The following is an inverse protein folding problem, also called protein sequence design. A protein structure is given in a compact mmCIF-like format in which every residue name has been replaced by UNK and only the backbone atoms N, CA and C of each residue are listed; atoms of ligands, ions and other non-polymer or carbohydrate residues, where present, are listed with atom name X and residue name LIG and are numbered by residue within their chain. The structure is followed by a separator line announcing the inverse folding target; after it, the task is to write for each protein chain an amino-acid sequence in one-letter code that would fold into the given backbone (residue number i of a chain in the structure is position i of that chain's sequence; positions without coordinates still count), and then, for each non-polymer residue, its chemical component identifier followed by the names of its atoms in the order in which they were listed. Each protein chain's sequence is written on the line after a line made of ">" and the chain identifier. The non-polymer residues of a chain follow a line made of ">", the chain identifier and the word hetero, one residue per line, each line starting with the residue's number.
data_IF_440464216778
#
_entry.id   IF_440464216778
#
_cell.length_a   1.000
_cell.length_b   1.000
_cell.length_c   1.000
_cell.angle_alpha   90.00
_cell.angle_beta   90.00
_cell.angle_gamma   90.00
#
_symmetry.space_group_name_H-M   'P 1'
#
loop_
_entity.id
_entity.type
_entity.pdbx_description
1 polymer ?
#
# COMPACT_ATOMS: atom_id res chain seq x y z
N UNK A 1 4.58 -16.20 -18.28
CA UNK A 1 5.18 -15.56 -19.16
C UNK A 1 6.66 -15.51 -18.27
N UNK A 2 8.08 -15.61 -19.02
CA UNK A 2 9.17 -15.16 -18.52
C UNK A 2 9.47 -13.88 -18.71
N UNK A 3 9.95 -13.15 -18.13
CA UNK A 3 10.20 -11.56 -17.63
C UNK A 3 11.40 -11.71 -18.58
N UNK A 4 11.74 -11.28 -19.64
CA UNK A 4 12.43 -11.15 -20.37
C UNK A 4 14.04 -10.54 -20.29
N UNK A 5 15.41 -10.89 -20.26
CA UNK A 5 16.30 -10.31 -19.73
C UNK A 5 16.28 -8.88 -20.40
N UNK A 6 15.72 -7.96 -21.39
CA UNK A 6 15.73 -6.68 -21.76
C UNK A 6 14.45 -5.97 -20.51
N UNK A 7 14.28 -6.45 -19.79
CA UNK A 7 13.30 -5.58 -18.52
C UNK A 7 14.04 -5.94 -17.43
N UNK A 8 14.88 -7.21 -17.15
CA UNK A 8 15.48 -7.39 -15.84
C UNK A 8 16.87 -6.16 -16.16
N UNK A 9 17.31 -5.91 -17.48
CA UNK A 9 18.06 -4.75 -17.78
C UNK A 9 17.33 -3.56 -17.37
N UNK A 10 16.41 -3.14 -17.52
CA UNK A 10 15.52 -1.58 -16.88
C UNK A 10 15.27 -2.09 -16.26
N UNK A 11 15.66 -2.70 -15.29
CA UNK A 11 15.71 -2.92 -13.33
C UNK A 11 17.02 -2.99 -12.97
N UNK A 12 18.00 -3.67 -13.17
CA UNK A 12 19.18 -3.20 -12.80
C UNK A 12 19.22 -1.56 -13.19
N UNK A 13 19.38 -0.80 -14.63
CA UNK A 13 19.50 0.33 -14.87
C UNK A 13 18.70 1.33 -14.09
N UNK A 14 17.58 0.80 -13.50
CA UNK A 14 16.90 2.03 -12.14
C UNK A 14 17.87 1.67 -10.87
N UNK A 15 17.86 0.64 -10.91
CA UNK A 15 18.61 0.84 -9.57
C UNK A 15 19.78 1.29 -9.21
N UNK A 16 21.01 1.54 -10.46
CA UNK A 16 21.74 2.35 -10.52
C UNK A 16 21.69 3.64 -10.08
N UNK A 17 20.14 3.96 -11.44
CA UNK A 17 20.29 5.77 -11.20
C UNK A 17 19.33 5.86 -10.01
N UNK A 18 18.85 5.40 -9.38
CA UNK A 18 18.41 5.60 -7.95
C UNK A 18 19.37 5.18 -6.71
N UNK A 19 20.36 5.02 -7.10
CA UNK A 19 21.58 5.20 -5.76
C UNK A 19 22.23 6.08 -6.21
N UNK A 20 22.36 6.61 -7.54
CA UNK A 20 22.30 8.25 -7.54
C UNK A 20 21.60 8.87 -6.65
N UNK A 21 20.26 9.13 -6.95
CA UNK A 21 18.90 9.35 -6.31
C UNK A 21 19.07 9.65 -4.84
N UNK A 22 19.18 8.56 -4.63
CA UNK A 22 19.41 8.23 -2.53
C UNK A 22 20.23 9.32 -2.31
N UNK A 23 21.44 9.41 -3.06
CA UNK A 23 23.04 10.06 -2.41
C UNK A 23 22.69 11.72 -2.34
N UNK A 24 21.44 12.07 -3.07
CA UNK A 24 21.27 13.19 -3.60
C UNK A 24 20.11 13.86 -1.90
N UNK A 25 19.32 12.68 -1.49
CA UNK A 25 18.24 13.12 -0.90
C UNK A 25 18.79 13.74 0.80
N UNK A 26 19.99 13.38 0.97
CA UNK A 26 20.51 13.62 2.34
C UNK A 26 20.27 15.54 2.05
N UNK A 27 20.12 16.38 1.20
CA UNK A 27 19.93 17.62 1.17
C UNK A 27 18.46 18.57 0.93
N UNK A 28 17.57 17.48 0.58
CA UNK A 28 16.48 17.58 0.53
C UNK A 28 15.72 17.97 2.01
N UNK A 29 15.42 18.78 2.64
CA UNK A 29 14.19 19.37 3.56
C UNK A 29 13.27 18.83 3.50
N UNK A 30 12.70 17.73 4.10
CA UNK A 30 11.30 17.06 4.19
C UNK A 30 10.26 18.14 4.59
N UNK A 31 9.69 18.58 4.17
CA UNK A 31 8.71 19.47 4.61
C UNK A 31 7.54 18.53 4.75
N UNK A 32 6.99 18.33 6.19
CA UNK A 32 6.02 17.20 6.37
C UNK A 32 5.15 18.15 6.18
N UNK A 33 4.40 18.20 5.21
CA UNK A 33 3.30 19.01 4.56
C UNK A 33 2.07 18.51 5.97
N UNK A 34 1.57 19.22 6.30
CA UNK A 34 0.55 18.54 6.98
C UNK A 34 -0.70 18.28 6.21
N UNK A 35 -0.83 16.99 6.01
CA UNK A 35 -1.34 16.35 5.45
C UNK A 35 -3.02 16.35 5.18
N UNK A 36 -3.71 15.93 4.12
CA UNK A 36 -5.07 16.77 3.78
C UNK A 36 -5.90 16.10 4.90
N UNK A 37 -5.71 14.81 5.55
CA UNK A 37 -6.47 14.36 6.53
C UNK A 37 -5.62 13.13 7.32
N UNK A 38 -6.21 11.73 8.10
CA UNK A 38 -4.99 10.56 8.23
C UNK A 38 -6.51 9.62 7.94
N UNK A 39 -6.01 8.21 7.28
CA UNK A 39 -6.52 6.95 7.82
C UNK A 39 -5.93 6.32 8.87
N UNK A 40 -6.49 5.51 9.34
CA UNK A 40 -6.62 4.04 10.18
C UNK A 40 -6.39 2.78 9.37
N UNK A 41 -5.14 2.32 9.76
CA UNK A 41 -5.17 1.06 9.21
C UNK A 41 -5.49 -0.32 10.49
N UNK A 42 -5.85 -1.16 10.25
CA UNK A 42 -5.98 -2.12 11.56
C UNK A 42 -6.40 -4.04 10.80
N UNK A 43 -5.72 -4.68 11.92
CA UNK A 43 -5.80 -6.08 11.53
C UNK A 43 -6.41 -6.96 12.47
N UNK A 44 -6.20 -6.46 13.76
CA UNK A 44 -6.00 -7.18 15.47
C UNK A 44 -7.92 -6.88 15.79
N UNK A 45 -8.91 -6.35 14.93
CA UNK A 45 -9.90 -6.27 15.30
C UNK A 45 -10.90 -4.90 13.92
N UNK A 46 -11.94 -4.88 14.63
CA UNK A 46 -12.81 -3.83 13.10
C UNK A 46 -13.38 -2.86 14.38
N UNK A 47 -12.67 -1.26 14.55
CA UNK A 47 -13.36 -0.37 14.81
C UNK A 47 -14.40 -0.12 14.25
N UNK A 48 -15.77 -0.07 15.45
CA UNK A 48 -17.11 0.88 14.92
C UNK A 48 -16.59 1.83 13.70
N UNK A 49 -17.31 1.88 12.29
CA UNK A 49 -17.28 3.63 11.79
C UNK A 49 -17.42 4.79 12.30
N UNK A 50 -18.76 4.65 13.31
CA UNK A 50 -19.09 5.96 14.30
C UNK A 50 -17.49 6.23 15.08
N UNK A 51 -16.64 5.34 15.45
CA UNK A 51 -15.34 4.98 16.56
C UNK A 51 -14.47 5.90 15.50
N UNK A 52 -14.27 5.73 14.20
CA UNK A 52 -13.32 6.05 13.07
C UNK A 52 -13.70 7.39 12.78
N UNK A 53 -14.98 7.84 12.82
CA UNK A 53 -15.57 9.17 12.36
C UNK A 53 -15.06 9.80 13.29
N UNK A 54 -15.73 9.79 14.93
CA UNK A 54 -15.38 10.33 15.90
C UNK A 54 -13.83 10.83 16.27
N UNK A 55 -13.38 9.77 16.04
CA UNK A 55 -11.44 10.43 16.16
C UNK A 55 -10.83 11.18 15.40
N UNK A 56 -11.91 11.39 14.07
CA UNK A 56 -11.19 12.56 13.36
C UNK A 56 -10.90 11.91 11.81
N UNK A 57 -10.95 10.82 11.52
CA UNK A 57 -10.18 10.27 10.43
C UNK A 57 -11.14 10.14 9.09
N UNK A 58 -10.53 10.16 7.95
CA UNK A 58 -11.60 10.44 6.70
C UNK A 58 -11.74 9.33 6.33
N UNK A 59 -11.29 7.55 7.01
CA UNK A 59 -11.44 6.64 6.28
C UNK A 59 -10.34 5.59 7.04
N UNK A 60 -10.14 4.38 6.44
CA UNK A 60 -9.87 3.36 6.45
C UNK A 60 -8.73 2.54 5.52
N UNK A 61 -7.35 2.67 5.45
CA UNK A 61 -7.01 1.19 5.05
C UNK A 61 -7.35 0.35 5.11
N UNK A 62 -7.73 -0.51 3.90
CA UNK A 62 -8.77 -2.07 4.46
C UNK A 62 -7.79 -3.15 3.71
N UNK A 63 -7.37 -4.60 4.54
CA UNK A 63 -6.78 -5.47 4.08
C UNK A 63 -7.58 -6.80 3.36
N UNK A 64 -7.37 -6.82 1.65
CA UNK A 64 -7.94 -7.47 1.05
C UNK A 64 -7.46 -8.92 0.99
N UNK A 65 -6.58 -9.32 2.18
CA UNK A 65 -5.57 -10.54 2.04
C UNK A 65 -6.19 -11.70 3.20
N UNK A 66 -6.24 -12.70 2.77
CA UNK A 66 -6.69 -13.74 4.06
C UNK A 66 -5.52 -12.76 5.39
N UNK A 67 -6.01 -13.78 6.64
CA UNK A 67 -5.50 -14.25 7.73
C UNK A 67 -4.47 -15.05 7.46
N UNK A 68 -3.69 -14.75 7.98
CA UNK A 68 -2.17 -15.69 8.19
C UNK A 68 -2.70 -16.97 9.27
N UNK A 69 -2.74 -18.86 8.78
CA UNK A 69 -3.09 -19.41 9.96
C UNK A 69 -2.47 -19.48 11.23
N UNK A 70 -1.16 -18.73 11.76
CA UNK A 70 -0.66 -18.63 12.44
C UNK A 70 -0.91 -17.92 13.58
N UNK A 71 -1.47 -16.59 12.53
CA UNK A 71 -1.88 -15.18 12.97
C UNK A 71 -3.21 -15.04 13.48
N UNK A 72 -3.66 -15.88 14.91
CA UNK A 72 -5.09 -15.87 15.18
C UNK A 72 -5.55 -14.64 15.62
N UNK A 73 -4.83 -13.50 16.16
CA UNK A 73 -4.80 -12.18 16.72
C UNK A 73 -5.31 -11.35 15.63
N UNK A 74 -5.07 -11.38 13.98
CA UNK A 74 -5.57 -10.83 13.01
C UNK A 74 -7.17 -11.05 12.97
N UNK A 75 -8.36 -10.75 13.43
CA UNK A 75 -9.84 -11.19 13.14
C UNK A 75 -10.55 -10.03 12.60
N UNK A 76 -9.68 -9.03 11.97
CA UNK A 76 -9.90 -8.22 11.48
C UNK A 76 -9.58 -7.99 10.12
N UNK A 77 -9.19 -9.08 9.56
CA UNK A 77 -8.61 -9.56 7.99
C UNK A 77 -9.62 -10.99 7.58
N UNK A 78 -10.10 -10.70 6.60
CA UNK A 78 -10.50 -10.02 5.43
C UNK A 78 -11.40 -9.01 6.04
N UNK A 79 -11.36 -7.67 5.17
CA UNK A 79 -12.40 -7.03 5.22
C UNK A 79 -13.77 -7.97 4.54
N UNK A 80 -14.96 -7.14 5.44
CA UNK A 80 -15.84 -7.76 4.95
C UNK A 80 -16.96 -6.85 3.98
N UNK A 81 -17.96 -7.50 3.50
CA UNK A 81 -18.99 -6.36 2.55
C UNK A 81 -19.48 -5.13 3.78
N UNK A 82 -19.77 -5.97 4.45
CA UNK A 82 -20.42 -5.63 5.95
C UNK A 82 -19.80 -4.41 6.54
N UNK A 83 -18.25 -4.53 6.72
CA UNK A 83 -17.72 -3.82 7.40
C UNK A 83 -17.92 -2.62 5.99
N UNK A 84 -17.36 -2.48 5.04
CA UNK A 84 -17.46 -1.95 3.87
C UNK A 84 -18.67 -0.76 4.08
N UNK A 85 -19.17 -1.62 3.59
CA UNK A 85 -20.76 -0.59 3.65
C UNK A 85 -21.13 -0.08 4.97
N UNK A 86 -20.67 -0.12 6.27
CA UNK A 86 -20.90 0.88 7.32
C UNK A 86 -19.89 1.59 7.23
N UNK A 87 -18.56 2.05 6.75
CA UNK A 87 -17.66 2.74 6.46
C UNK A 87 -17.87 3.95 5.79
N UNK A 88 -18.68 3.28 4.48
CA UNK A 88 -19.08 4.39 2.92
C UNK A 88 -20.59 4.94 3.64
N UNK A 89 -21.47 4.24 4.51
CA UNK A 89 -22.72 4.58 4.80
C UNK A 89 -22.32 5.79 6.11
N UNK A 90 -21.08 5.60 6.52
CA UNK A 90 -20.63 6.87 7.08
C UNK A 90 -20.23 8.09 7.05
N UNK A 91 -20.14 7.98 5.57
CA UNK A 91 -19.61 8.92 4.55
C UNK A 91 -17.57 8.46 4.80
N UNK A 92 -16.95 7.71 5.24
CA UNK A 92 -15.96 7.51 5.47
C UNK A 92 -15.31 6.78 4.23
N UNK A 93 -14.16 7.32 3.80
CA UNK A 93 -13.13 6.44 2.54
C UNK A 93 -12.54 5.12 3.16
N UNK A 94 -12.32 3.89 2.23
CA UNK A 94 -11.94 2.64 1.98
C UNK A 94 -10.71 2.85 1.04
N UNK A 95 -9.34 1.81 1.49
CA UNK A 95 -8.03 1.75 0.41
C UNK A 95 -8.00 0.61 0.75
N UNK A 96 -7.87 -0.25 -0.02
CA UNK A 96 -7.44 -1.61 -0.29
C UNK A 96 -6.33 -1.85 -0.39
N UNK A 97 -5.59 -3.05 0.82
CA UNK A 97 -4.38 -3.22 0.57
C UNK A 97 -3.91 -4.74 0.99
N UNK A 98 -3.38 -5.26 0.32
CA UNK A 98 -3.03 -6.58 0.23
C UNK A 98 -1.54 -6.84 1.07
N UNK A 99 -1.68 -7.60 2.16
CA UNK A 99 -0.58 -8.65 2.79
C UNK A 99 -0.86 -9.62 3.69
N UNK A 100 -0.23 -10.56 3.03
CA UNK A 100 -0.51 -12.06 3.64
C UNK A 100 0.50 -12.56 4.45
N UNK A 101 1.44 -12.87 3.79
CA UNK A 101 2.80 -12.68 4.84
C UNK A 101 4.03 -11.80 5.04
N UNK A 102 5.11 -11.87 5.55
CA UNK A 102 5.95 -10.90 6.81
C UNK A 102 7.17 -11.58 6.95
N UNK A 103 8.36 -10.64 6.56
CA UNK A 103 9.46 -11.06 6.69
C UNK A 103 9.69 -12.51 6.11
N UNK A 104 10.16 -13.25 7.12
CA UNK A 104 10.98 -14.64 5.87
C UNK A 104 9.73 -15.00 5.17
N UNK A 105 8.25 -14.78 5.45
CA UNK A 105 7.47 -15.20 4.54
C UNK A 105 6.71 -14.16 3.35
N UNK A 106 7.34 -12.84 3.14
CA UNK A 106 6.86 -12.08 3.03
C UNK A 106 6.49 -12.20 1.30
N UNK A 107 5.24 -11.77 0.41
CA UNK A 107 4.71 -11.91 -0.08
C UNK A 107 5.10 -11.98 -1.28
N UNK A 108 6.32 -10.89 -1.66
CA UNK A 108 6.91 -10.20 -2.93
C UNK A 108 8.65 -11.67 -3.19
N UNK A 109 8.64 -11.99 -2.31
CA UNK A 109 10.02 -12.99 -1.83
C UNK A 109 9.67 -14.71 -3.00
N UNK A 110 8.10 -14.47 -3.17
CA UNK A 110 7.97 -15.38 -4.53
C UNK A 110 7.84 -14.83 -5.98
N UNK A 111 8.15 -13.76 -6.06
CA UNK A 111 8.38 -13.09 -7.61
C UNK A 111 6.97 -12.90 -8.34
N UNK A 112 7.14 -12.98 -9.45
CA UNK A 112 6.31 -12.86 -10.64
C UNK A 112 5.04 -13.71 -10.35
N UNK A 113 5.58 -14.86 -9.89
CA UNK A 113 4.20 -15.97 -9.98
C UNK A 113 3.50 -15.74 -8.55
N UNK A 114 3.78 -15.60 -7.28
CA UNK A 114 3.19 -14.63 -5.96
C UNK A 114 2.45 -13.71 -6.79
N UNK A 115 3.08 -12.78 -7.59
CA UNK A 115 2.39 -11.57 -7.43
C UNK A 115 1.15 -12.19 -8.44
N UNK A 116 1.74 -12.51 -9.44
CA UNK A 116 -0.44 -12.87 -9.70
C UNK A 116 -1.18 -13.74 -9.00
N UNK A 117 -0.44 -14.82 -8.05
CA UNK A 117 -1.55 -15.54 -7.22
C UNK A 117 -2.26 -14.39 -6.41
N UNK A 118 -1.56 -13.47 -5.82
CA UNK A 118 -1.81 -12.67 -4.63
C UNK A 118 -2.58 -11.88 -5.31
N UNK A 119 -2.56 -10.99 -6.56
CA UNK A 119 -3.32 -10.11 -7.03
C UNK A 119 -4.85 -10.81 -7.19
N UNK A 120 -5.04 -11.93 -7.97
CA UNK A 120 -6.15 -12.89 -8.21
C UNK A 120 -6.93 -12.99 -6.89
N UNK A 121 -5.96 -13.42 -5.63
CA UNK A 121 -6.67 -13.69 -4.33
C UNK A 121 -7.37 -12.14 -4.25
N UNK A 122 -6.16 -11.00 -3.53
CA UNK A 122 -7.20 -9.46 -3.75
C UNK A 122 -7.83 -9.09 -4.15
N UNK A 123 -8.06 -8.89 -5.64
CA UNK A 123 -9.30 -8.92 -6.46
C UNK A 123 -10.57 -9.25 -6.42
N UNK A 124 -10.55 -10.97 -6.04
CA UNK A 124 -11.24 -11.59 -5.43
C UNK A 124 -12.00 -10.79 -4.17
N UNK A 125 -11.10 -10.74 -3.13
CA UNK A 125 -11.68 -10.20 -1.61
C UNK A 125 -12.35 -8.84 -1.66
N UNK A 126 -11.07 -7.83 -2.75
CA UNK A 126 -11.85 -6.41 -3.26
C UNK A 126 -12.82 -6.70 -3.21
N UNK A 127 -13.41 -7.33 -5.02
CA UNK A 127 -14.63 -7.04 -5.62
C UNK A 127 -16.02 -7.58 -4.46
N UNK A 128 -15.57 -8.54 -3.46
CA UNK A 128 -16.40 -9.46 -2.41
C UNK A 128 -16.46 -8.65 -1.45
N UNK A 129 -15.94 -7.45 -1.22
CA UNK A 129 -16.43 -6.52 0.17
C UNK A 129 -17.05 -5.09 -0.54
N UNK A 130 -17.29 -5.33 -1.99
CA UNK A 130 -17.84 -4.45 -2.54
C UNK A 130 -16.70 -3.44 -3.31
N UNK A 131 -15.75 -3.47 -3.32
CA UNK A 131 -14.57 -2.89 -4.07
C UNK A 131 -14.65 -1.97 -5.41
N UNK A 132 -14.60 -1.39 -5.81
CA UNK A 132 -14.78 -0.69 -7.67
C UNK A 132 -13.43 -1.42 -8.47
N UNK A 133 -13.65 -1.94 -9.17
CA UNK A 133 -13.07 -2.73 -10.54
C UNK A 133 -11.71 -1.92 -10.83
N UNK A 134 -12.30 -0.73 -10.75
CA UNK A 134 -11.10 0.60 -11.17
C UNK A 134 -10.78 1.41 -10.27
N UNK A 135 -10.35 1.10 -8.97
CA UNK A 135 -9.84 1.41 -8.14
C UNK A 135 -8.57 0.86 -7.39
N UNK A 136 -7.64 1.26 -7.08
CA UNK A 136 -6.17 0.32 -6.86
C UNK A 136 -6.12 -0.61 -5.60
N UNK A 137 -5.85 -1.79 -5.32
CA UNK A 137 -5.30 -2.34 -4.37
C UNK A 137 -3.09 -2.12 -4.27
N UNK A 138 -3.24 -1.66 -2.95
CA UNK A 138 -1.40 -1.50 -2.90
C UNK A 138 -1.08 -3.00 -2.14
N UNK A 139 0.04 -3.14 -3.09
CA UNK A 139 0.95 -4.47 -2.82
C UNK A 139 1.71 -4.10 -1.64
N UNK A 140 1.94 -4.70 -0.38
CA UNK A 140 2.98 -4.38 0.34
C UNK A 140 4.04 -5.37 0.61
N UNK A 141 4.88 -4.22 0.68
CA UNK A 141 6.67 -4.53 0.85
C UNK A 141 6.71 -4.17 2.17
N UNK A 142 6.33 -4.96 3.15
CA UNK A 142 6.50 -4.21 4.97
C UNK A 142 8.40 -4.46 5.11
N UNK A 143 8.99 -4.05 4.49
CA UNK A 143 10.07 -4.56 4.48
C UNK A 143 11.22 -3.36 4.50
N UNK A 144 12.68 -3.55 4.18
CA UNK A 144 13.58 -2.26 4.09
C UNK A 144 14.82 -3.62 2.83
N UNK A 145 14.33 -3.75 2.09
CA UNK A 145 14.53 -4.57 0.97
C UNK A 145 15.88 -4.00 0.02
N UNK A 146 17.09 -4.28 -0.43
CA UNK A 146 17.94 -4.39 -0.86
C UNK A 146 17.61 -4.20 -2.23
N UNK A 147 18.56 -3.01 -3.62
CA UNK A 147 18.59 -3.25 -4.66
C UNK A 147 18.15 -4.01 -5.68
N UNK A 148 18.74 -5.49 -5.28
CA UNK A 148 19.09 -6.58 -5.45
C UNK A 148 17.89 -7.32 -5.58
N UNK A 149 17.21 -7.46 -4.23
CA UNK A 149 15.69 -8.26 -3.60
C UNK A 149 15.08 -7.37 -4.61
N UNK A 150 15.39 -6.11 -4.79
CA UNK A 150 14.56 -4.94 -6.04
C UNK A 150 14.44 -5.61 -7.08
N UNK A 151 15.11 -5.75 -7.33
CA UNK A 151 15.57 -5.65 -9.17
C UNK A 151 14.69 -7.51 -9.41
N UNK A 152 15.27 -8.68 -9.01
CA UNK A 152 15.15 -10.00 -8.80
C UNK A 152 14.13 -10.71 -8.40
N UNK A 153 12.91 -9.74 -7.17
CA UNK A 153 12.20 -10.29 -6.55
C UNK A 153 10.81 -9.45 -6.41
N UNK A 154 11.27 -7.98 -5.99
CA UNK A 154 10.12 -6.76 -5.64
C UNK A 154 9.19 -6.38 -7.57
N UNK A 155 10.74 -6.39 -8.02
CA UNK A 155 9.92 -5.69 -9.55
C UNK A 155 9.03 -6.85 -10.50
N UNK A 156 9.76 -8.36 -10.53
CA UNK A 156 9.06 -9.17 -11.10
C UNK A 156 7.46 -9.44 -9.95
N UNK A 157 7.44 -9.50 -8.44
CA UNK A 157 6.23 -9.98 -8.21
C UNK A 157 5.17 -8.24 -8.33
N UNK A 158 5.65 -7.25 -8.28
CA UNK A 158 4.76 -6.15 -8.68
C UNK A 158 4.13 -6.24 -10.37
N UNK A 159 4.90 -6.39 -11.27
CA UNK A 159 4.85 -6.82 -12.58
C UNK A 159 3.66 -8.03 -12.31
N UNK A 160 3.79 -9.00 -11.83
CA UNK A 160 3.01 -9.66 -11.51
C UNK A 160 1.42 -9.24 -11.23
N UNK A 161 1.21 -8.35 -10.23
CA UNK A 161 -0.14 -7.28 -9.86
C UNK A 161 -0.31 -6.89 -11.06
N UNK A 162 0.17 -5.76 -11.64
CA UNK A 162 0.04 -5.73 -13.05
C UNK A 162 -0.81 -6.07 -13.89
N UNK A 163 0.18 -7.36 -14.48
CA UNK A 163 -0.65 -8.56 -14.67
C UNK A 163 -2.16 -9.03 -14.86
N UNK A 164 -2.39 -8.43 -13.69
CA UNK A 164 -4.00 -9.04 -13.40
C UNK A 164 -4.74 -8.08 -13.48
N UNK A 165 -4.75 -6.64 -12.37
CA UNK A 165 -5.53 -6.11 -12.55
C UNK A 165 -5.10 -4.18 -12.94
N UNK A 166 -4.02 -4.67 -13.45
CA UNK A 166 -3.20 -3.49 -14.25
C UNK A 166 -2.40 -2.38 -13.82
N UNK A 167 -1.59 -1.72 -14.55
CA UNK A 167 -0.61 -0.43 -13.84
C UNK A 167 -1.77 0.45 -13.31
N UNK A 168 -2.58 0.97 -13.61
CA UNK A 168 -3.50 1.79 -13.14
C UNK A 168 -3.92 1.69 -11.78
N UNK A 169 -4.35 0.30 -11.59
CA UNK A 169 -4.80 -0.03 -10.41
C UNK A 169 -3.82 -0.77 -9.69
N UNK A 170 -2.57 -0.79 -9.67
CA UNK A 170 -1.56 -1.47 -8.78
C UNK A 170 -1.06 -0.08 -7.87
N UNK A 171 -0.94 -0.33 -6.82
CA UNK A 171 -0.38 0.42 -5.56
C UNK A 171 0.85 -0.69 -5.14
N UNK A 172 1.56 0.04 -4.48
CA UNK A 172 2.81 -0.21 -3.72
C UNK A 172 2.73 0.37 -2.44
N UNK A 173 2.68 -0.59 -1.14
CA UNK A 173 3.32 -0.22 0.43
C UNK A 173 4.78 -0.41 0.41
N UNK A 174 5.05 0.95 0.44
CA UNK A 174 7.17 0.25 0.92
C UNK A 174 7.40 1.35 1.30
N UNK A 175 8.94 1.23 1.45
CA UNK A 175 9.38 2.82 2.19
C UNK A 175 9.82 3.50 1.03
N UNK A 176 10.80 4.45 1.56
CA UNK A 176 11.29 5.59 0.22
C UNK A 176 12.08 4.83 -0.95
N UNK A 177 12.89 4.24 -0.37
CA UNK A 177 13.90 3.55 -1.21
C UNK A 177 13.25 2.68 -2.24
N UNK A 178 12.48 1.89 -1.67
CA UNK A 178 11.73 1.15 -2.72
C UNK A 178 11.04 1.80 -3.95
N UNK A 179 10.43 2.92 -2.89
CA UNK A 179 9.14 3.74 -3.81
C UNK A 179 9.60 4.56 -5.24
N UNK A 180 11.10 4.90 -4.85
CA UNK A 180 11.91 5.62 -5.46
C UNK A 180 12.25 4.61 -6.79
N UNK A 181 12.87 3.43 -6.86
CA UNK A 181 12.93 2.26 -7.22
C UNK A 181 11.75 2.08 -8.55
N UNK A 182 10.74 1.77 -7.66
CA UNK A 182 9.39 1.41 -7.98
C UNK A 182 9.18 2.35 -9.28
N UNK A 183 9.05 3.63 -8.65
CA UNK A 183 8.79 4.86 -10.00
C UNK A 183 9.34 5.48 -11.40
N UNK A 184 10.79 5.16 -10.46
CA UNK A 184 11.64 5.23 -11.99
C UNK A 184 11.56 3.82 -12.87
N UNK A 185 11.49 2.67 -12.78
CA UNK A 185 10.84 1.92 -13.27
C UNK A 185 9.38 1.68 -13.81
N UNK A 186 8.48 2.70 -13.49
CA UNK A 186 7.47 2.99 -13.81
C UNK A 186 6.81 1.28 -13.32
N UNK A 187 6.51 1.02 -12.24
CA UNK A 187 6.12 0.22 -11.58
C UNK A 187 5.18 1.04 -10.67
N UNK A 188 3.73 0.15 -10.40
CA UNK A 188 2.78 1.09 -9.75
C UNK A 188 2.33 2.26 -10.42
N UNK A 189 0.97 2.70 -9.73
CA UNK A 189 0.77 4.22 -9.92
C UNK A 189 0.47 5.03 -8.61
N UNK A 190 0.23 3.93 -7.82
CA UNK A 190 0.13 4.62 -6.57
C UNK A 190 0.86 4.24 -5.53
N UNK A 191 1.78 4.73 -4.91
CA UNK A 191 2.45 4.64 -3.61
C UNK A 191 2.08 5.20 -2.04
N UNK A 192 2.20 3.79 -0.92
CA UNK A 192 1.87 4.17 0.26
C UNK A 192 3.25 4.38 0.93
N UNK A 193 3.79 4.94 1.90
CA UNK A 193 5.03 5.19 2.27
C UNK A 193 5.31 4.54 3.49
N UNK A 194 6.01 3.78 4.37
CA UNK A 194 6.13 3.51 5.62
C UNK A 194 7.68 4.00 5.94
N UNK A 195 8.14 3.98 7.20
CA UNK A 195 9.36 4.48 8.00
C UNK A 195 10.39 4.19 8.15
N UNK A 196 10.20 2.67 7.86
CA UNK A 196 11.54 1.66 8.12
C UNK A 196 12.23 1.47 7.04
N UNK A 197 13.78 2.07 7.06
CA UNK A 197 14.95 1.92 6.21
C UNK A 197 14.27 2.75 5.23
N UNK A 198 13.17 3.99 5.91
CA UNK A 198 13.09 5.55 4.92
C UNK A 198 14.25 6.55 6.46
N UNK A 199 15.01 7.62 5.10
CA UNK A 199 15.53 7.96 6.08
C UNK A 199 14.71 9.15 6.92
N UNK A 200 14.93 9.67 7.94
CA UNK A 200 14.32 10.27 8.59
C UNK A 200 13.91 11.43 8.46
N UNK A 201 12.57 11.49 8.64
CA UNK A 201 11.69 13.01 8.20
C UNK A 201 11.55 13.00 6.90
N UNK A 202 12.11 12.26 5.82
CA UNK A 202 11.44 12.31 4.51
C UNK A 202 10.09 11.83 3.66
N UNK A 203 9.79 12.22 2.78
CA UNK A 203 8.80 11.61 2.53
C UNK A 203 8.99 11.94 1.04
N UNK A 204 8.26 10.66 0.38
CA UNK A 204 8.81 10.50 -0.84
C UNK A 204 7.69 11.30 -1.92
N UNK A 205 8.07 12.00 -2.82
CA UNK A 205 7.31 13.30 -3.44
C UNK A 205 5.95 12.53 -4.16
N UNK A 206 6.37 11.28 -4.81
CA UNK A 206 4.98 10.34 -5.55
C UNK A 206 4.57 9.60 -4.44
N UNK A 207 4.60 9.86 -3.02
CA UNK A 207 3.73 8.88 -1.91
C UNK A 207 2.58 9.87 -1.94
N UNK A 208 1.26 8.70 -2.37
CA UNK A 208 -0.49 8.84 -1.74
C UNK A 208 -0.38 9.37 -0.38
N UNK A 209 -0.06 8.59 0.32
CA UNK A 209 -0.48 7.91 1.53
C UNK A 209 1.03 7.96 2.21
N UNK A 210 1.00 8.10 4.12
CA UNK A 210 2.51 7.96 4.81
C UNK A 210 1.67 7.59 5.80
N UNK A 211 2.34 6.07 6.49
CA UNK A 211 1.85 5.61 7.10
C UNK A 211 2.94 6.38 8.36
N UNK A 212 2.43 7.13 9.53
CA UNK A 212 3.27 8.15 10.46
C UNK A 212 3.50 8.02 12.03
N UNK A 213 2.83 6.80 12.31
CA UNK A 213 2.40 6.14 13.47
C UNK A 213 2.11 4.21 13.52
N UNK A 214 2.39 3.31 14.61
CA UNK A 214 1.97 2.23 14.11
C UNK A 214 2.45 1.68 15.47
N UNK A 215 1.44 0.96 16.09
CA UNK A 215 1.21 0.18 17.31
C UNK A 215 0.88 1.20 18.33
N UNK A 216 0.25 2.21 18.57
CA UNK A 216 0.72 3.01 19.42
C UNK A 216 -1.27 3.76 19.78
N UNK A 217 -1.91 3.66 18.80
CA UNK A 217 -3.01 4.71 18.76
C UNK A 217 -4.33 3.45 19.15
N UNK A 218 -5.21 3.81 19.60
CA UNK A 218 -6.02 2.56 19.71
C UNK A 218 -7.50 3.61 19.50
N UNK A 219 -8.17 3.14 17.96
CA UNK A 219 -10.11 3.70 18.37
C UNK A 219 -11.18 2.58 18.47
N UNK A 220 -11.65 2.99 19.22
CA UNK A 220 -13.05 1.90 19.57
C UNK A 220 -12.77 0.87 19.90
N UNK A 221 -11.59 0.73 20.88
CA UNK A 221 -10.87 -0.71 21.96
C UNK A 221 -10.03 -1.09 21.11
N UNK A 222 -9.68 -1.19 19.47
CA UNK A 222 -8.97 -1.41 18.69
C UNK A 222 -7.46 -0.92 18.15
N UNK A 223 -6.37 -1.81 18.24
CA UNK A 223 -5.29 -0.74 17.94
C UNK A 223 -5.05 -0.79 16.70
N UNK A 224 -4.78 0.58 16.48
CA UNK A 224 -5.30 1.30 14.86
C UNK A 224 -3.45 1.96 14.44
N UNK A 225 -3.01 1.84 13.31
CA UNK A 225 -2.18 2.67 12.33
C UNK A 225 -2.10 3.87 11.86
N UNK A 226 -1.51 5.04 12.21
CA UNK A 226 -1.95 6.37 11.59
C UNK A 226 -1.29 6.48 10.17
N UNK A 227 -2.13 7.33 9.49
CA UNK A 227 -1.65 7.49 7.58
C UNK A 227 -2.21 8.67 7.75
N UNK A 228 -1.31 9.79 7.13
CA UNK A 228 -1.56 11.17 6.75
C UNK A 228 -1.78 10.75 4.95
N UNK A 229 -2.71 11.37 4.62
CA UNK A 229 -3.36 11.57 3.35
C UNK A 229 -2.47 12.62 2.67
N UNK A 230 -1.85 12.81 1.75
CA UNK A 230 -0.55 13.38 1.11
C UNK A 230 -1.44 13.82 0.08
N UNK A 231 -1.80 13.21 -1.17
CA UNK A 231 -2.59 13.61 -2.20
C UNK A 231 -3.95 13.46 -2.64
N UNK A 232 -5.31 14.33 -3.10
CA UNK A 232 -6.63 14.48 -3.03
C UNK A 232 -7.07 12.81 -3.93
N UNK A 233 -6.32 12.11 -4.74
CA UNK A 233 -6.67 11.17 -5.05
C UNK A 233 -5.60 10.10 -4.16
N UNK A 234 -6.02 9.10 -3.63
CA UNK A 234 -4.91 7.92 -2.83
C UNK A 234 -5.39 6.94 -2.83
N UNK A 235 -6.18 6.72 -4.16
CA UNK A 235 -6.82 5.18 -4.76
C UNK A 235 -8.29 4.75 -3.86
N UNK A 236 -8.67 5.72 -2.58
CA UNK A 236 -9.89 5.47 -2.05
C UNK A 236 -11.13 5.05 -3.00
N UNK A 237 -12.16 4.22 -2.06
CA UNK A 237 -13.05 3.82 -3.55
C UNK A 237 -13.97 4.98 -3.80
N UNK A 238 -14.05 5.96 -3.67
CA UNK A 238 -14.88 7.20 -3.84
C UNK A 238 -13.99 7.83 -5.13
N UNK A 239 -14.49 8.22 -6.25
CA UNK A 239 -13.68 8.38 -6.84
C UNK A 239 -13.96 10.57 -6.30
N UNK A 240 -12.44 11.16 -5.96
CA UNK A 240 -12.04 12.64 -5.68
C UNK A 240 -13.41 13.40 -6.74
N UNK A 241 -14.27 14.14 -6.26
CA UNK A 241 -15.22 14.57 -6.48
C UNK A 241 -15.18 15.66 -8.08
N UNK A 242 -13.89 15.32 -8.52
CA UNK A 242 -14.09 16.31 -10.11
C UNK A 242 -14.78 15.28 -10.74
N UNK A 243 -14.81 14.25 -11.21
CA UNK A 243 -15.79 13.75 -11.67
C UNK A 243 -17.23 13.51 -11.68
N UNK A 244 -18.04 14.76 -10.60
CA UNK A 244 -19.34 14.81 -10.54
C UNK A 244 -19.27 16.53 -11.32
N UNK A 245 -19.36 16.27 -12.61
CA UNK A 245 -20.25 17.58 -13.65
C UNK A 245 -20.65 16.82 -15.12
#
# INVERSE_FOLDING_TARGET
>A
VQVSRRELFKYAAAGSAAAVGLAAWGSATAHADAGLGTLVDYAGGVPSASAIKSAGHLGAVRYVSDRRPDATWMVGKPMTASEAQSLTEAGLEVVSNYQFGKGATADWRGGYVAGVKHAKRGLELHLAAGGPSDRPIYASIDDNPTAVEFATLIAPYILGWQSVIGAENTGIYANAPTIELASVAGLGQWYWQHNWGTPKGFVHPEAHIHQIRFDKDTVGGVKVDINNVLKSDYGQWSKSGADII
#
